data_IF_268779156282
#
_entry.id   IF_268779156282
#
_cell.length_a   1.000
_cell.length_b   1.000
_cell.length_c   1.000
_cell.angle_alpha   90.00
_cell.angle_beta   90.00
_cell.angle_gamma   90.00
#
_symmetry.space_group_name_H-M   'P 1'
#
loop_
_entity.id
_entity.type
_entity.pdbx_description
1 polymer ?
#
# COMPACT_ATOMS: atom_id res chain seq x y z
N UNK A 1 8.58 17.35 -5.62
CA UNK A 1 7.12 16.74 -6.04
C UNK A 1 6.54 16.78 -5.32
N UNK A 2 5.26 17.12 -5.53
CA UNK A 2 3.92 17.52 -4.62
C UNK A 2 3.43 16.10 -3.89
N UNK A 3 3.35 15.74 -2.86
CA UNK A 3 3.11 14.73 -1.76
C UNK A 3 1.56 14.19 -2.09
N UNK A 4 0.76 14.78 -2.88
CA UNK A 4 -0.53 14.15 -4.02
C UNK A 4 -0.10 13.34 -4.60
N UNK A 5 0.90 13.71 -5.78
CA UNK A 5 1.20 13.05 -6.61
C UNK A 5 1.85 11.79 -6.42
N UNK A 6 2.70 11.77 -5.15
CA UNK A 6 3.73 10.48 -4.51
C UNK A 6 2.64 9.62 -4.28
N UNK A 7 1.63 10.02 -3.52
CA UNK A 7 0.18 9.10 -3.27
C UNK A 7 -0.44 8.40 -4.46
N UNK A 8 -0.89 9.06 -5.28
CA UNK A 8 -1.36 8.56 -6.48
C UNK A 8 -0.53 7.61 -6.92
N UNK A 9 1.20 7.97 -7.52
CA UNK A 9 1.88 6.95 -7.76
C UNK A 9 1.98 5.66 -6.99
N UNK A 10 1.83 6.03 -5.76
CA UNK A 10 1.83 4.84 -4.36
C UNK A 10 0.28 4.18 -4.70
N UNK A 11 -0.57 4.24 -5.04
CA UNK A 11 -1.78 3.81 -5.14
C UNK A 11 -1.72 3.28 -6.19
N UNK A 12 -1.11 3.79 -7.77
CA UNK A 12 -1.48 2.70 -8.81
C UNK A 12 -0.36 1.81 -8.46
N UNK A 13 0.93 1.30 -7.71
CA UNK A 13 1.95 0.78 -7.57
C UNK A 13 1.34 -0.31 -6.57
N UNK A 14 0.59 -0.13 -5.57
CA UNK A 14 -0.26 -1.05 -4.99
C UNK A 14 -1.30 -1.78 -5.53
N UNK A 15 -2.09 -1.18 -6.71
CA UNK A 15 -2.74 -1.87 -7.29
C UNK A 15 -2.21 -2.99 -8.42
N UNK A 16 -1.59 -2.20 -8.96
CA UNK A 16 -0.47 -2.96 -10.00
C UNK A 16 0.04 -4.72 -8.59
N UNK A 17 0.59 -4.05 -8.38
CA UNK A 17 1.40 -5.21 -6.87
C UNK A 17 0.44 -6.15 -6.74
N UNK A 18 -0.84 -5.50 -6.37
CA UNK A 18 -2.33 -7.08 -5.42
C UNK A 18 -3.12 -7.30 -6.58
N UNK A 19 -2.86 -6.89 -8.37
CA UNK A 19 -3.41 -7.45 -8.98
C UNK A 19 -2.83 -8.50 -9.92
N UNK A 20 -1.85 -8.55 -9.95
CA UNK A 20 -0.72 -9.55 -10.21
C UNK A 20 0.46 -9.88 -9.55
N UNK A 21 -0.07 -10.18 -8.15
CA UNK A 21 0.28 -11.28 -6.93
C UNK A 21 1.79 -11.26 -6.94
N UNK A 22 1.96 -10.22 -6.93
CA UNK A 22 3.64 -9.61 -7.14
C UNK A 22 4.25 -9.78 -5.73
N UNK A 23 3.35 -9.51 -4.52
CA UNK A 23 4.28 -9.67 -3.58
C UNK A 23 4.63 -10.62 -2.85
N UNK A 24 5.24 -11.20 -2.66
CA UNK A 24 5.83 -12.09 -1.54
C UNK A 24 5.82 -12.18 -0.24
N UNK A 25 6.31 -11.42 0.23
CA UNK A 25 6.32 -10.94 1.68
C UNK A 25 6.41 -9.74 2.23
N UNK A 26 5.63 -9.03 3.23
CA UNK A 26 5.99 -7.77 3.46
C UNK A 26 6.63 -7.66 4.77
N UNK A 27 8.00 -6.92 5.02
CA UNK A 27 8.49 -6.59 6.27
C UNK A 27 8.08 -5.38 6.71
N UNK A 28 7.85 -5.92 8.06
CA UNK A 28 7.44 -4.80 9.36
C UNK A 28 8.74 -4.23 10.06
N UNK A 29 9.03 -3.40 9.70
CA UNK A 29 10.02 -2.76 10.47
C UNK A 29 9.74 -1.93 11.41
N UNK A 30 10.19 -2.48 12.43
CA UNK A 30 9.91 -1.59 14.06
C UNK A 30 11.17 -1.72 14.65
N UNK A 31 11.34 -0.46 15.88
CA UNK A 31 12.00 -0.17 16.80
C UNK A 31 12.48 -1.13 17.60
N UNK A 32 11.77 -2.69 17.57
CA UNK A 32 12.49 -3.91 18.65
C UNK A 32 12.96 -4.78 17.49
N UNK A 33 12.64 -4.58 16.08
CA UNK A 33 13.44 -5.51 15.26
C UNK A 33 12.64 -5.51 14.02
N UNK A 34 12.46 -6.47 13.22
CA UNK A 34 12.06 -6.72 12.08
C UNK A 34 11.13 -8.22 11.77
N UNK A 35 9.60 -8.09 11.55
CA UNK A 35 8.75 -8.91 11.00
C UNK A 35 8.45 -9.31 9.80
N UNK A 36 8.41 -10.39 9.54
CA UNK A 36 8.31 -11.03 8.26
C UNK A 36 7.16 -11.57 7.90
N UNK A 37 6.21 -11.26 6.99
CA UNK A 37 4.55 -11.35 6.77
C UNK A 37 4.98 -12.16 5.43
N UNK A 38 4.62 -13.11 5.51
CA UNK A 38 4.70 -14.33 3.86
C UNK A 38 3.47 -14.75 3.83
N UNK A 39 2.59 -14.95 4.37
CA UNK A 39 0.90 -15.76 4.39
C UNK A 39 0.20 -14.69 3.30
N UNK A 40 0.06 -15.11 2.29
CA UNK A 40 -0.76 -14.54 0.66
C UNK A 40 -2.03 -14.01 1.47
N UNK A 41 -2.88 -14.43 1.62
CA UNK A 41 -4.32 -13.83 2.40
C UNK A 41 -4.07 -12.32 3.53
N UNK A 42 -2.71 -12.14 4.52
CA UNK A 42 -2.63 -11.55 4.77
C UNK A 42 -2.03 -10.20 4.13
N UNK A 43 -1.37 -10.65 3.21
CA UNK A 43 -0.24 -9.68 2.15
C UNK A 43 -1.66 -8.89 1.34
N UNK A 44 -2.58 -9.71 0.90
CA UNK A 44 -3.69 -8.85 -0.03
C UNK A 44 -4.10 -8.59 0.91
N UNK A 45 -4.68 -8.53 2.21
CA UNK A 45 -5.69 -7.62 2.71
C UNK A 45 -4.43 -6.33 3.08
N UNK A 46 -3.18 -6.33 3.41
CA UNK A 46 -2.57 -5.42 3.32
C UNK A 46 -2.61 -4.40 2.41
N UNK A 47 -2.61 -4.67 0.94
CA UNK A 47 -2.37 -4.05 0.26
C UNK A 47 -4.02 -3.51 -0.55
N UNK A 48 -5.04 -4.13 0.11
CA UNK A 48 -6.05 -3.70 -0.50
C UNK A 48 -6.38 -2.42 0.92
N UNK A 49 -5.93 -2.80 1.93
CA UNK A 49 -5.77 -1.13 3.08
C UNK A 49 -5.41 -0.39 2.17
N UNK A 50 -3.82 -0.62 1.61
CA UNK A 50 -2.75 0.43 1.18
C UNK A 50 -3.57 1.37 -0.14
N UNK A 51 -4.42 0.58 -1.06
CA UNK A 51 -5.01 0.96 -1.88
C UNK A 51 -6.24 1.99 -1.11
N UNK A 52 -7.05 1.10 -0.30
CA UNK A 52 -8.55 1.87 0.19
C UNK A 52 -8.20 2.91 0.93
N UNK A 53 -6.68 3.13 1.73
CA UNK A 53 -6.31 4.57 2.26
C UNK A 53 -5.49 5.77 1.36
N UNK A 54 -4.78 5.10 0.40
CA UNK A 54 -4.37 6.13 -0.39
C UNK A 54 -5.18 6.80 -1.65
N UNK A 55 -6.40 5.91 -1.42
CA UNK A 55 -7.38 6.56 -2.75
C UNK A 55 -8.31 7.53 -1.25
N UNK A 56 -8.53 6.82 -0.20
CA UNK A 56 -9.24 8.33 0.76
C UNK A 56 -8.55 9.66 0.32
N UNK A 57 -7.41 8.72 0.82
CA UNK A 57 -6.41 10.35 0.52
C UNK A 57 -6.22 11.40 -0.30
N UNK A 58 -6.58 10.49 -1.67
CA UNK A 58 -6.67 11.17 -3.47
C UNK A 58 -7.63 12.28 -3.17
N UNK A 59 -8.63 11.33 -2.89
CA UNK A 59 -10.64 12.03 -3.34
C UNK A 59 -10.40 13.37 -2.19
N UNK A 60 -9.97 13.01 -0.81
CA UNK A 60 -9.90 14.17 -0.17
C UNK A 60 -9.20 15.42 -0.15
N UNK A 61 -8.37 15.25 -1.51
CA UNK A 61 -7.60 16.25 -1.87
C UNK A 61 -7.45 16.72 -2.98
N UNK A 62 -8.61 16.06 -3.49
CA UNK A 62 -9.26 16.49 -4.66
C UNK A 62 -10.43 17.14 -4.99
N UNK A 63 -10.94 17.09 -3.31
CA UNK A 63 -12.63 17.96 -3.35
C UNK A 63 -12.41 18.98 -2.12
N UNK A 64 -11.14 19.39 -2.00
CA UNK A 64 -11.01 20.81 -0.95
C UNK A 64 -10.45 21.83 -2.04
#
# INVERSE_FOLDING_TARGET
>A
MDELDKIKELNTQYKLLRNNGMVVKVDLVTNVGTYVVKNPNIISKVLDLFIRESQKQIESEVNT
#
